data_IF_250794252255
#
_entry.id   IF_250794252255
#
_cell.length_a   1.000
_cell.length_b   1.000
_cell.length_c   1.000
_cell.angle_alpha   90.00
_cell.angle_beta   90.00
_cell.angle_gamma   90.00
#
_symmetry.space_group_name_H-M   'P 1'
#
loop_
_entity.id
_entity.type
_entity.pdbx_description
1 polymer ?
#
# COMPACT_ATOMS: atom_id res chain seq x y z
N UNK A 1 7.60 8.56 -19.37
CA UNK A 1 6.65 9.62 -18.07
C UNK A 1 7.23 8.52 -17.22
N UNK A 2 7.34 9.46 -15.79
CA UNK A 2 7.23 9.73 -14.46
C UNK A 2 5.78 9.31 -13.85
N UNK A 3 5.93 7.92 -13.49
CA UNK A 3 4.13 7.60 -13.02
C UNK A 3 4.66 8.22 -11.36
N UNK A 4 4.04 9.46 -11.52
CA UNK A 4 3.91 9.97 -10.01
C UNK A 4 2.76 8.70 -9.26
N UNK A 5 3.70 8.17 -8.78
CA UNK A 5 3.09 7.40 -7.16
C UNK A 5 2.43 8.21 -6.37
N UNK A 6 0.94 7.83 -6.86
CA UNK A 6 -0.43 8.38 -6.39
C UNK A 6 -0.52 8.19 -4.57
N UNK A 7 -0.42 8.55 -3.87
CA UNK A 7 -0.39 9.01 -2.20
C UNK A 7 -1.68 9.29 -2.54
N UNK A 8 -2.55 8.08 -1.46
CA UNK A 8 -4.47 7.79 -1.78
C UNK A 8 -4.26 8.89 -0.58
N UNK A 9 -5.34 9.85 -0.71
CA UNK A 9 -5.79 10.60 0.58
C UNK A 9 -6.79 10.03 1.15
N UNK A 10 -7.45 9.09 0.93
CA UNK A 10 -8.74 8.37 2.09
C UNK A 10 -7.93 6.50 1.88
N UNK A 11 -7.92 6.14 3.15
CA UNK A 11 -7.81 4.89 3.68
C UNK A 11 -8.89 3.84 3.24
N UNK A 12 -9.13 2.65 3.36
CA UNK A 12 -10.07 1.95 3.17
C UNK A 12 -11.57 2.15 3.88
N UNK A 13 -11.14 2.69 4.98
CA UNK A 13 -12.25 2.59 6.07
C UNK A 13 -13.05 4.10 6.52
N UNK A 14 -12.34 5.11 5.34
CA UNK A 14 -12.88 6.09 4.68
C UNK A 14 -12.64 7.19 5.69
N UNK A 15 -11.26 7.09 6.43
CA UNK A 15 -10.08 8.18 7.10
C UNK A 15 -9.66 8.87 6.00
N UNK A 16 -9.27 10.18 6.16
CA UNK A 16 -8.76 11.25 5.89
C UNK A 16 -7.13 10.69 6.31
N UNK A 17 -6.24 10.51 5.00
CA UNK A 17 -4.64 10.58 5.50
C UNK A 17 -3.89 11.61 5.19
N UNK A 18 -3.40 12.35 6.00
CA UNK A 18 -2.75 13.76 5.93
C UNK A 18 -1.49 14.00 6.69
N UNK A 19 -1.31 14.65 6.62
CA UNK A 19 0.44 14.96 7.95
C UNK A 19 -0.28 14.94 9.25
N UNK A 20 0.33 13.85 9.59
CA UNK A 20 0.32 13.52 11.42
C UNK A 20 -0.85 12.83 11.70
N UNK A 21 -1.50 11.97 10.10
CA UNK A 21 -3.01 11.38 10.27
C UNK A 21 -2.23 9.35 9.68
N UNK A 22 -1.59 9.70 9.04
CA UNK A 22 -0.84 8.47 8.18
C UNK A 22 1.25 8.49 8.39
N UNK A 23 1.35 7.57 8.45
CA UNK A 23 2.39 7.16 8.62
C UNK A 23 2.77 6.53 7.40
N UNK A 24 3.97 6.96 6.09
CA UNK A 24 4.38 6.41 5.35
C UNK A 24 5.44 5.72 5.25
N UNK A 25 5.38 4.39 4.97
CA UNK A 25 6.82 3.28 4.90
C UNK A 25 6.77 2.56 3.98
N UNK A 26 7.93 1.37 4.13
CA UNK A 26 8.22 0.82 2.75
C UNK A 26 7.78 -0.65 3.35
N UNK A 27 7.62 -1.35 2.66
CA UNK A 27 7.67 -2.94 2.91
C UNK A 27 8.50 -4.08 1.89
N UNK A 28 9.38 -4.92 1.82
CA UNK A 28 9.68 -5.90 1.31
C UNK A 28 8.45 -6.74 0.24
N UNK A 29 8.64 -6.47 -1.00
CA UNK A 29 7.52 -7.32 -1.54
C UNK A 29 8.19 -8.06 -2.79
N UNK A 30 8.12 -9.45 -3.10
CA UNK A 30 8.45 -10.17 -4.25
C UNK A 30 7.33 -10.50 -5.52
N UNK A 31 6.22 -9.70 -5.00
CA UNK A 31 5.38 -9.81 -5.94
C UNK A 31 5.81 -9.82 -7.48
N UNK A 32 5.11 -9.82 -8.66
CA UNK A 32 5.33 -10.12 -9.90
C UNK A 32 5.93 -8.55 -9.99
N UNK A 33 4.92 -7.47 -10.03
CA UNK A 33 5.36 -6.12 -9.75
C UNK A 33 6.49 -5.58 -9.66
N UNK A 34 6.79 -6.34 -8.47
CA UNK A 34 8.12 -5.91 -7.82
C UNK A 34 8.97 -6.53 -7.83
N UNK A 35 9.12 -7.96 -8.24
CA UNK A 35 10.30 -8.85 -8.99
C UNK A 35 11.37 -8.51 -10.11
N UNK A 36 10.33 -7.84 -10.55
CA UNK A 36 10.72 -7.28 -12.02
C UNK A 36 11.77 -5.91 -11.82
N UNK A 37 11.66 -5.17 -10.38
CA UNK A 37 12.41 -3.94 -10.58
C UNK A 37 13.96 -4.38 -9.88
N UNK A 38 14.85 -3.24 -9.95
CA UNK A 38 16.14 -3.40 -9.66
C UNK A 38 16.56 -3.76 -8.65
N UNK A 39 17.54 -4.44 -7.95
CA UNK A 39 18.39 -4.49 -6.76
C UNK A 39 17.63 -3.22 -5.48
N UNK A 40 17.16 -3.34 -4.65
CA UNK A 40 16.98 -2.31 -3.44
C UNK A 40 15.27 -1.69 -3.44
N UNK A 41 14.53 -2.16 -4.71
CA UNK A 41 13.44 -1.83 -5.39
C UNK A 41 12.15 -2.62 -5.39
N UNK A 42 12.42 -3.77 -4.71
CA UNK A 42 11.57 -4.80 -4.75
C UNK A 42 10.56 -4.30 -3.12
N UNK A 43 9.75 -3.87 -3.78
CA UNK A 43 8.29 -3.83 -2.40
C UNK A 43 7.73 -2.83 -2.45
N UNK A 44 6.69 -2.55 -1.64
CA UNK A 44 5.84 -1.31 -1.90
C UNK A 44 5.81 -0.27 -0.80
N UNK A 45 5.49 0.60 -1.19
CA UNK A 45 5.18 2.09 -0.44
C UNK A 45 4.00 1.41 0.31
N UNK A 46 3.93 1.75 1.95
CA UNK A 46 3.20 1.56 2.41
C UNK A 46 2.29 2.58 3.37
N UNK A 47 1.13 3.04 3.73
CA UNK A 47 0.26 3.88 4.26
C UNK A 47 -0.19 3.19 5.46
N UNK A 48 0.05 3.14 6.71
CA UNK A 48 -0.60 2.94 7.86
C UNK A 48 -1.44 4.54 8.08
N UNK A 49 -2.86 4.28 8.35
CA UNK A 49 -3.58 4.89 8.93
C UNK A 49 -3.89 5.22 10.56
N UNK A 50 -3.87 5.79 11.41
CA UNK A 50 -3.26 6.21 12.32
C UNK A 50 -4.70 6.79 13.67
N UNK A 51 -5.40 7.18 12.46
CA UNK A 51 -7.08 6.90 13.16
C UNK A 51 -7.65 5.31 13.38
N UNK A 52 -7.69 4.46 12.21
CA UNK A 52 -7.88 3.13 12.35
C UNK A 52 -6.75 2.50 13.11
N UNK A 53 -5.45 2.72 13.59
CA UNK A 53 -4.85 2.19 14.75
C UNK A 53 -5.55 2.70 16.44
N UNK A 54 -5.98 3.67 16.58
CA UNK A 54 -6.43 4.36 17.72
C UNK A 54 -7.54 3.70 17.65
N UNK A 55 -8.69 3.52 16.87
CA UNK A 55 -9.78 2.52 16.84
C UNK A 55 -9.56 1.29 17.34
N UNK A 56 -8.22 0.80 17.24
CA UNK A 56 -7.66 -0.99 17.10
C UNK A 56 -8.41 -1.71 16.31
N UNK A 57 -8.11 -0.63 15.07
CA UNK A 57 -8.35 -1.35 13.62
C UNK A 57 -7.09 -1.28 12.95
N UNK A 58 -6.05 -2.38 12.59
CA UNK A 58 -5.23 -1.74 11.16
C UNK A 58 -5.69 -1.62 10.30
N UNK A 59 -5.84 -0.19 9.33
CA UNK A 59 -5.85 -0.23 8.14
C UNK A 59 -4.49 -0.03 7.63
N UNK A 60 -3.99 -0.62 6.80
CA UNK A 60 -2.66 -0.60 5.76
C UNK A 60 -2.39 -0.52 4.16
N UNK A 61 -2.50 0.19 3.59
CA UNK A 61 -2.05 0.27 1.95
C UNK A 61 -1.68 0.20 1.51
N UNK A 62 -1.27 -0.80 0.42
CA UNK A 62 0.23 -0.96 -0.25
C UNK A 62 0.04 -0.42 -1.88
N UNK A 63 0.71 -0.19 -2.25
CA UNK A 63 0.72 0.83 -3.31
C UNK A 63 1.76 -0.41 -4.10
N UNK A 64 1.81 -1.29 -5.35
CA UNK A 64 0.34 -1.05 -6.22
C UNK A 64 -0.52 -2.36 -4.96
N UNK A 65 -1.54 -1.87 -5.64
CA UNK A 65 -2.63 -2.85 -4.46
C UNK A 65 -2.38 -4.45 -4.71
N UNK A 66 -2.16 -5.29 -3.73
CA UNK A 66 -1.69 -6.59 -3.57
C UNK A 66 -3.55 -7.70 -3.49
N UNK A 67 -4.45 -7.20 -2.78
CA UNK A 67 -5.40 -7.80 -3.25
C UNK A 67 -6.29 -8.13 -4.55
N UNK A 68 -6.03 -9.50 -4.97
CA UNK A 68 -7.08 -9.74 -6.30
C UNK A 68 -8.33 -9.21 -6.59
N UNK A 69 -8.60 -8.47 -6.99
CA UNK A 69 -9.61 -8.55 -7.97
C UNK A 69 -10.62 -9.99 -7.85
N UNK A 70 -11.71 -9.98 -7.74
CA UNK A 70 -12.29 -11.41 -7.65
C UNK A 70 -11.99 -12.68 -9.23
N UNK A 71 -11.20 -11.44 -9.99
CA UNK A 71 -10.38 -12.15 -11.33
C UNK A 71 -9.21 -11.33 -11.40
N UNK A 72 -8.42 -11.13 -10.92
CA UNK A 72 -7.24 -11.49 -10.61
C UNK A 72 -6.27 -12.35 -11.06
N UNK A 73 -5.37 -12.93 -12.10
CA UNK A 73 -4.60 -13.74 -12.39
C UNK A 73 -3.76 -14.35 -11.09
N UNK A 74 -3.56 -13.59 -9.97
CA UNK A 74 -3.01 -14.11 -9.22
C UNK A 74 -3.84 -13.83 -8.03
N UNK A 75 -3.98 -15.01 -7.14
CA UNK A 75 -3.99 -15.42 -5.29
C UNK A 75 -2.46 -15.96 -4.87
N UNK A 76 -2.20 -14.94 -4.30
CA UNK A 76 -0.82 -15.33 -3.50
C UNK A 76 -1.32 -16.32 -2.35
N UNK A 77 -0.66 -17.58 -2.09
CA UNK A 77 -0.70 -18.23 -0.57
C UNK A 77 -1.58 -17.38 0.62
#
# INVERSE_FOLDING_TARGET
MEVREHVPFMCPAGHRLAAGRVIVGWSPCVCPPCDGRGRGLRGHRTYLCLDCKDEHVTTKCYLPHHVPTENAEYRWP
#
